data_IF_828718691561
#
_entry.id   IF_828718691561
#
_cell.length_a   1.000
_cell.length_b   1.000
_cell.length_c   1.000
_cell.angle_alpha   90.00
_cell.angle_beta   90.00
_cell.angle_gamma   90.00
#
_symmetry.space_group_name_H-M   'P 1'
#
loop_
_entity.id
_entity.type
_entity.pdbx_description
1 polymer ?
#
# COMPACT_ATOMS: atom_id res chain seq x y z
N UNK A 1 -20.31 6.92 20.47
CA UNK A 1 -20.08 6.02 19.47
C UNK A 1 -18.94 6.59 18.44
N UNK A 2 -17.82 5.81 19.37
CA UNK A 2 -16.62 5.87 18.72
C UNK A 2 -16.03 4.49 18.33
N UNK A 3 -15.94 4.37 17.49
CA UNK A 3 -15.39 2.91 17.39
C UNK A 3 -14.30 3.01 16.92
N UNK A 4 -13.14 3.09 17.13
CA UNK A 4 -11.73 3.18 16.33
C UNK A 4 -11.73 2.26 15.86
N UNK A 5 -11.96 1.89 14.09
CA UNK A 5 -11.67 0.87 13.16
C UNK A 5 -9.99 0.77 13.05
N UNK A 6 -9.16 0.05 14.58
CA UNK A 6 -8.33 -0.97 14.22
C UNK A 6 -8.10 -2.20 13.01
N UNK A 7 -7.52 -1.33 12.12
CA UNK A 7 -7.31 -2.07 10.46
C UNK A 7 -7.20 -3.72 11.13
N UNK A 8 -7.42 -4.25 10.42
CA UNK A 8 -7.22 -5.91 10.53
C UNK A 8 -6.48 -5.62 9.46
N UNK A 9 -4.85 -5.77 10.03
CA UNK A 9 -3.98 -6.52 9.24
C UNK A 9 -4.36 -8.14 9.06
N UNK A 10 -4.81 -8.63 7.68
CA UNK A 10 -4.92 -9.62 7.42
C UNK A 10 -4.34 -10.74 7.96
N UNK A 11 -4.29 -11.36 8.28
CA UNK A 11 -3.77 -12.45 9.14
C UNK A 11 -2.80 -13.81 8.12
N UNK A 12 -2.33 -13.38 6.90
CA UNK A 12 -1.63 -14.52 6.13
C UNK A 12 -0.67 -13.57 5.97
N UNK A 13 0.51 -13.85 6.07
CA UNK A 13 1.48 -13.37 6.03
C UNK A 13 2.26 -11.92 7.07
N UNK A 14 2.10 -12.05 8.32
CA UNK A 14 2.30 -10.72 9.04
C UNK A 14 3.73 -10.58 9.00
N UNK A 15 4.06 -9.14 8.80
CA UNK A 15 5.01 -8.51 8.18
C UNK A 15 6.86 -9.25 9.51
N UNK A 16 6.43 -9.24 10.61
CA UNK A 16 7.11 -10.05 11.88
C UNK A 16 7.53 -11.42 11.48
N UNK A 17 6.41 -12.07 10.49
CA UNK A 17 6.85 -13.47 9.95
C UNK A 17 7.76 -13.90 8.73
N UNK A 18 7.26 -12.73 7.70
CA UNK A 18 8.77 -12.73 6.79
C UNK A 18 9.88 -12.20 6.95
N UNK A 19 10.19 -11.42 8.41
CA UNK A 19 11.26 -10.89 8.79
C UNK A 19 11.79 -11.97 9.17
N UNK A 20 10.91 -12.84 10.05
CA UNK A 20 11.64 -13.77 10.46
C UNK A 20 12.48 -14.82 9.58
N UNK A 21 11.38 -15.16 8.81
CA UNK A 21 11.99 -16.18 7.50
C UNK A 21 13.09 -15.76 6.91
N UNK A 22 13.25 -14.14 6.37
CA UNK A 22 14.25 -13.62 5.80
C UNK A 22 15.82 -13.81 6.95
N UNK A 23 15.49 -13.36 8.13
CA UNK A 23 16.39 -13.46 8.86
C UNK A 23 17.21 -14.88 9.11
N UNK A 24 16.29 -15.85 9.48
CA UNK A 24 16.96 -17.58 9.33
C UNK A 24 17.69 -17.65 8.29
N UNK A 25 16.88 -16.97 6.79
CA UNK A 25 17.58 -17.50 5.73
C UNK A 25 18.96 -16.44 5.28
N UNK A 26 19.09 -15.59 6.06
CA UNK A 26 20.25 -14.59 6.64
C UNK A 26 21.79 -15.38 7.40
N UNK A 27 21.42 -15.38 8.47
CA UNK A 27 22.06 -16.72 9.59
C UNK A 27 22.52 -18.06 8.75
N UNK A 28 22.00 -18.67 7.69
CA UNK A 28 22.50 -19.96 6.63
C UNK A 28 22.83 -21.11 7.58
N UNK A 29 22.05 -21.23 8.95
CA UNK A 29 21.92 -22.80 9.62
C UNK A 29 21.05 -23.67 9.12
N UNK A 30 20.06 -23.61 7.83
CA UNK A 30 19.41 -24.23 7.21
C UNK A 30 19.41 -23.92 5.46
N UNK A 31 19.13 -25.31 4.86
CA UNK A 31 18.98 -24.53 3.58
C UNK A 31 17.23 -24.13 3.10
N UNK A 32 17.45 -23.43 1.95
CA UNK A 32 16.13 -22.64 2.27
C UNK A 32 15.00 -23.78 1.96
N UNK A 33 14.68 -24.86 1.03
CA UNK A 33 14.30 -25.87 1.45
C UNK A 33 13.75 -26.47 2.77
N UNK A 34 14.81 -26.44 3.56
CA UNK A 34 14.12 -26.79 4.96
C UNK A 34 13.50 -25.31 5.66
N UNK A 35 13.56 -24.32 5.31
CA UNK A 35 13.04 -22.94 5.84
C UNK A 35 11.89 -22.94 4.91
N UNK A 36 11.73 -23.19 3.67
CA UNK A 36 10.04 -23.74 2.86
C UNK A 36 9.44 -24.43 3.43
N UNK A 37 9.93 -25.57 4.12
CA UNK A 37 9.19 -26.41 5.34
C UNK A 37 8.46 -26.12 6.20
N UNK A 38 9.63 -25.53 6.92
CA UNK A 38 9.46 -24.94 8.20
C UNK A 38 8.37 -23.80 8.27
N UNK A 39 8.35 -22.72 7.17
CA UNK A 39 7.55 -21.29 6.94
C UNK A 39 6.59 -21.88 6.25
N UNK A 40 6.62 -22.97 5.78
CA UNK A 40 5.56 -23.34 4.29
C UNK A 40 4.79 -22.69 3.75
N UNK A 41 6.58 -22.38 3.14
CA UNK A 41 6.41 -21.08 1.76
C UNK A 41 7.37 -21.58 0.83
N UNK A 42 7.16 -21.10 -0.47
CA UNK A 42 7.66 -21.82 -1.43
C UNK A 42 9.22 -20.86 -1.03
N UNK A 43 10.48 -21.46 -1.51
CA UNK A 43 11.81 -21.01 -1.16
C UNK A 43 12.23 -19.57 -2.02
N UNK A 44 11.49 -19.49 -3.89
CA UNK A 44 11.94 -18.00 -3.70
C UNK A 44 11.37 -17.06 -2.68
N UNK A 45 10.11 -17.15 -2.07
CA UNK A 45 9.32 -16.13 -1.61
C UNK A 45 10.09 -15.52 -0.31
N UNK A 46 11.17 -16.74 0.14
CA UNK A 46 12.14 -16.39 1.22
C UNK A 46 13.06 -15.76 0.76
N UNK A 47 14.28 -16.15 -0.72
CA UNK A 47 14.76 -15.31 -1.48
C UNK A 47 14.22 -13.94 -1.18
N UNK A 48 12.90 -13.64 -2.11
CA UNK A 48 12.36 -12.41 -1.73
C UNK A 48 12.28 -11.63 -0.56
N UNK A 49 12.21 -12.71 0.45
CA UNK A 49 12.08 -11.52 1.77
C UNK A 49 13.86 -11.07 1.99
N UNK A 50 14.72 -12.21 1.99
CA UNK A 50 15.85 -12.09 2.31
C UNK A 50 16.48 -10.82 1.83
N UNK A 51 16.40 -10.97 0.61
CA UNK A 51 16.59 -9.53 -0.56
C UNK A 51 15.92 -7.90 -0.10
N UNK A 52 15.20 -8.26 -0.24
CA UNK A 52 13.52 -7.18 0.84
C UNK A 52 14.08 -6.45 1.66
N UNK A 53 14.74 -7.35 3.22
CA UNK A 53 15.32 -7.20 4.34
C UNK A 53 16.66 -6.60 3.90
N UNK A 54 17.45 -7.18 3.03
CA UNK A 54 18.83 -6.48 2.98
C UNK A 54 18.63 -5.18 2.60
N UNK A 55 17.97 -4.63 1.30
CA UNK A 55 17.28 -3.56 0.39
C UNK A 55 17.18 -2.49 1.35
N UNK A 56 15.80 -2.74 2.47
CA UNK A 56 15.61 -1.77 3.63
C UNK A 56 16.16 -1.93 4.19
N UNK A 57 17.27 -3.12 5.23
CA UNK A 57 18.07 -2.45 6.27
C UNK A 57 18.73 -0.99 6.35
N UNK A 58 19.21 -0.70 5.50
CA UNK A 58 20.16 0.31 5.22
C UNK A 58 19.13 1.68 5.68
N UNK A 59 17.73 1.63 5.32
CA UNK A 59 16.62 2.76 5.88
C UNK A 59 16.41 2.85 7.18
N UNK A 60 16.72 1.59 7.49
CA UNK A 60 16.51 1.64 9.19
C UNK A 60 17.79 1.93 9.75
N UNK A 61 18.92 2.27 9.77
CA UNK A 61 19.60 2.86 10.15
C UNK A 61 20.15 3.96 9.79
N UNK A 62 19.31 4.56 8.32
CA UNK A 62 19.11 6.03 8.30
C UNK A 62 18.36 6.69 8.82
N UNK A 63 18.54 8.11 9.28
CA UNK A 63 17.67 9.08 9.79
C UNK A 63 16.64 8.99 9.44
N UNK A 64 14.86 9.05 10.04
CA UNK A 64 14.16 8.21 9.60
C UNK A 64 13.63 9.37 9.02
N UNK A 65 13.85 10.50 8.60
CA UNK A 65 13.20 11.27 7.95
C UNK A 65 12.75 11.39 6.95
N UNK A 66 13.33 9.99 5.77
CA UNK A 66 12.53 9.71 4.83
C UNK A 66 11.00 8.66 4.77
N UNK A 67 9.83 9.40 5.78
CA UNK A 67 9.06 9.24 6.11
C UNK A 67 8.55 10.19 4.61
N UNK A 68 8.17 8.92 3.43
CA UNK A 68 7.97 9.42 2.16
C UNK A 68 6.59 10.48 2.64
N UNK A 69 6.84 11.69 1.95
CA UNK A 69 5.92 12.84 2.65
C UNK A 69 4.59 12.21 2.28
N UNK A 70 4.02 12.18 3.62
CA UNK A 70 2.58 11.82 3.53
C UNK A 70 1.92 12.81 2.55
N UNK A 71 0.64 12.25 1.87
CA UNK A 71 0.48 13.25 0.35
C UNK A 71 -0.28 14.12 1.24
N UNK A 72 0.08 15.41 0.73
CA UNK A 72 -0.51 17.07 1.00
C UNK A 72 -1.78 16.35 1.11
N UNK A 73 -2.36 16.42 2.11
CA UNK A 73 -4.30 16.33 2.37
C UNK A 73 -5.09 17.08 2.10
N UNK A 74 -4.52 18.32 2.11
CA UNK A 74 -4.81 19.76 1.69
C UNK A 74 -5.06 19.63 0.25
N UNK A 75 -3.68 19.50 -0.42
CA UNK A 75 -4.04 19.28 -1.74
C UNK A 75 -4.69 18.36 -2.16
N UNK A 76 -4.82 17.41 -1.93
CA UNK A 76 -5.89 16.05 -2.27
C UNK A 76 -7.30 16.61 -2.04
N UNK A 77 -7.91 17.00 -1.11
CA UNK A 77 -9.06 17.79 -0.78
C UNK A 77 -9.76 18.98 -1.66
N UNK A 78 -8.34 19.65 -1.93
CA UNK A 78 -8.35 20.63 -2.82
C UNK A 78 -8.82 20.14 -4.37
N UNK A 79 -8.16 19.04 -4.78
CA UNK A 79 -8.57 18.65 -5.78
C UNK A 79 -9.77 17.64 -5.81
N UNK A 80 -10.51 17.10 -5.15
CA UNK A 80 -11.16 16.53 -5.19
C UNK A 80 -12.39 17.69 -4.98
N UNK A 81 -12.63 18.59 -4.48
CA UNK A 81 -13.28 19.50 -4.84
C UNK A 81 -13.87 19.90 -5.72
N UNK A 82 -12.78 20.42 -6.32
CA UNK A 82 -12.29 21.20 -7.94
C UNK A 82 -12.80 19.99 -8.90
N UNK A 83 -12.80 18.78 -8.83
CA UNK A 83 -13.43 17.81 -9.37
C UNK A 83 -14.87 17.65 -9.68
N UNK A 84 -15.10 17.65 -8.28
CA UNK A 84 -16.47 17.76 -7.94
C UNK A 84 -17.56 18.99 -8.52
N UNK A 85 -17.18 20.21 -8.57
CA UNK A 85 -17.66 21.37 -9.08
C UNK A 85 -17.37 21.13 -10.40
N UNK A 86 -16.63 20.83 -11.43
CA UNK A 86 -16.26 20.39 -12.61
C UNK A 86 -17.21 19.70 -13.42
N UNK A 87 -17.25 18.74 -12.32
CA UNK A 87 -18.24 17.39 -13.01
C UNK A 87 -19.68 17.97 -12.70
N UNK A 88 -20.05 18.08 -11.77
CA UNK A 88 -21.84 19.27 -10.86
C UNK A 88 -21.91 20.02 -12.29
N UNK A 89 -20.69 21.29 -12.46
CA UNK A 89 -20.77 21.75 -14.02
C UNK A 89 -21.08 21.45 -15.31
N UNK A 90 -20.46 20.10 -15.81
CA UNK A 90 -20.55 19.34 -16.66
C UNK A 90 -22.35 18.93 -17.19
N UNK A 91 -22.43 17.82 -16.10
CA UNK A 91 -23.67 17.58 -15.75
C UNK A 91 -24.83 18.59 -15.88
N UNK A 92 -24.75 19.74 -15.38
CA UNK A 92 -25.54 20.72 -15.88
C UNK A 92 -25.66 21.41 -17.05
N UNK A 93 -24.21 21.37 -17.58
CA UNK A 93 -24.53 22.05 -19.33
C UNK A 93 -25.10 20.98 -20.09
N UNK A 94 -24.81 19.50 -19.87
CA UNK A 94 -25.44 18.54 -20.77
C UNK A 94 -26.96 18.71 -20.51
N UNK A 95 -27.11 19.14 -19.19
CA UNK A 95 -28.69 19.07 -18.86
C UNK A 95 -29.50 19.69 -19.80
N UNK A 96 -28.97 21.21 -20.03
CA UNK A 96 -29.23 22.08 -20.35
C UNK A 96 -29.22 22.33 -22.47
N UNK A 97 -28.31 21.31 -22.12
CA UNK A 97 -27.97 21.29 -23.40
C UNK A 97 -28.63 20.41 -24.54
N UNK A 98 -28.91 19.22 -23.93
CA UNK A 98 -30.25 18.22 -24.15
C UNK A 98 -31.52 18.84 -23.71
N UNK A 99 -31.84 19.65 -22.58
CA UNK A 99 -33.17 20.02 -22.79
C UNK A 99 -33.38 21.26 -24.05
N UNK A 100 -32.48 22.16 -24.63
CA UNK A 100 -32.43 22.96 -25.93
C UNK A 100 -32.38 22.22 -26.87
N UNK A 101 -32.05 20.62 -26.79
CA UNK A 101 -31.86 19.98 -28.34
C UNK A 101 -33.50 19.62 -28.89
N UNK A 102 -34.24 19.69 -27.37
CA UNK A 102 -35.36 18.60 -27.51
C UNK A 102 -36.51 19.89 -27.81
N UNK A 103 -36.34 21.16 -27.72
CA UNK A 103 -37.45 21.77 -27.90
C UNK A 103 -37.28 22.34 -29.33
N UNK A 104 -36.31 21.78 -30.85
CA UNK A 104 -36.24 22.00 -31.67
C UNK A 104 -37.33 21.02 -32.90
#
# INVERSE_FOLDING_TARGET
MEQAHGKKETADHSATFKAQAAIAALKGDKTLAELAQQFDVHPNQITDWKSQLLERSAQMFGDSTAQAAAPDLTKLHAKIGQLALENDFLESALTKASLLSAKR
#
